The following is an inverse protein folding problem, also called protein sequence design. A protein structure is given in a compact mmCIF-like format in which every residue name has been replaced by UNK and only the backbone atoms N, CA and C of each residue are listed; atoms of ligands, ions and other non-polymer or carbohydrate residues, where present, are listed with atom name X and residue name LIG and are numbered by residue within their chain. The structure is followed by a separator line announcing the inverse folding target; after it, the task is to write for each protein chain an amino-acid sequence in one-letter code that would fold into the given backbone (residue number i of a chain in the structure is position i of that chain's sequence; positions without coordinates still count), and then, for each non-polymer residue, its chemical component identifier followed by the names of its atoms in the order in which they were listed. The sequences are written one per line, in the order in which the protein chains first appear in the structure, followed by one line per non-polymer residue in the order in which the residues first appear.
data_IF_759273399926
#
_entry.id   IF_759273399926
#
_cell.length_a   1.000
_cell.length_b   1.000
_cell.length_c   1.000
_cell.angle_alpha   90.00
_cell.angle_beta   90.00
_cell.angle_gamma   90.00
#
_symmetry.space_group_name_H-M   'P 1'
#
loop_
_entity.id
_entity.type
_entity.pdbx_description
1 polymer ?
#
# COMPACT_ATOMS: atom_id res chain seq x y z
N UNK A 1 10.42 21.60 -16.00
CA UNK A 1 9.35 20.58 -16.44
C UNK A 1 8.42 20.68 -15.76
N UNK A 2 7.53 21.35 -15.56
CA UNK A 2 6.53 21.84 -15.09
C UNK A 2 5.51 21.25 -14.20
N UNK A 3 5.59 20.98 -13.07
CA UNK A 3 4.65 20.08 -12.46
C UNK A 3 4.03 20.87 -11.85
N UNK A 4 3.38 21.38 -12.31
CA UNK A 4 2.24 22.76 -11.38
C UNK A 4 0.94 21.67 -11.11
N UNK A 5 1.09 20.89 -9.86
CA UNK A 5 0.08 20.15 -9.44
C UNK A 5 -1.21 20.72 -9.20
N UNK A 6 -2.18 21.45 -9.61
CA UNK A 6 -3.37 22.27 -9.79
C UNK A 6 -4.05 21.47 -8.96
N UNK A 7 -4.57 22.06 -7.60
CA UNK A 7 -4.85 21.49 -6.26
C UNK A 7 -5.83 20.17 -6.25
N UNK A 8 -6.71 20.00 -7.48
CA UNK A 8 -7.57 18.89 -7.84
C UNK A 8 -6.64 17.48 -7.69
N UNK A 9 -5.32 17.71 -8.41
CA UNK A 9 -4.65 16.27 -8.80
C UNK A 9 -4.20 15.82 -7.45
N UNK A 10 -3.59 16.94 -6.80
CA UNK A 10 -2.76 16.30 -5.43
C UNK A 10 -4.33 15.90 -4.24
N UNK A 11 -5.51 16.09 -4.20
CA UNK A 11 -6.66 15.28 -3.70
C UNK A 11 -6.56 13.95 -4.03
N UNK A 12 -6.63 13.81 -5.37
CA UNK A 12 -6.66 12.83 -6.10
C UNK A 12 -5.97 11.63 -6.13
N UNK A 13 -3.98 12.05 -5.87
CA UNK A 13 -3.73 10.85 -5.66
C UNK A 13 -3.51 10.85 -4.00
N UNK A 14 -3.77 11.38 -3.21
CA UNK A 14 -4.54 11.31 -1.87
C UNK A 14 -4.98 10.28 -1.82
N UNK A 15 -6.29 10.40 -2.51
CA UNK A 15 -7.34 9.37 -2.07
C UNK A 15 -6.83 8.20 -2.88
N UNK A 16 -6.15 8.00 -3.99
CA UNK A 16 -5.78 6.94 -4.77
C UNK A 16 -4.70 5.66 -3.32
N UNK A 17 -3.75 6.72 -2.79
CA UNK A 17 -2.37 5.82 -2.17
C UNK A 17 -3.58 5.35 -0.96
N UNK A 18 -4.91 6.21 -0.41
CA UNK A 18 -5.73 5.86 0.85
C UNK A 18 -6.11 4.64 0.09
N UNK A 19 -6.65 4.50 -0.72
CA UNK A 19 -6.72 2.96 -1.38
C UNK A 19 -6.48 1.92 -1.84
N UNK A 20 -5.64 2.22 -2.37
CA UNK A 20 -4.51 1.54 -2.72
C UNK A 20 -3.81 1.05 -1.31
N UNK A 21 -4.06 1.43 -0.06
CA UNK A 21 -3.28 0.46 0.82
C UNK A 21 -4.65 -0.58 1.68
N UNK A 22 -6.21 0.44 1.53
CA UNK A 22 -6.77 -0.39 2.04
C UNK A 22 -6.85 -1.97 1.23
N UNK A 23 -7.38 -1.90 -0.35
CA UNK A 23 -6.80 -3.20 -1.34
C UNK A 23 -5.63 -4.21 -0.60
N UNK A 24 -4.54 -3.59 -0.90
CA UNK A 24 -3.29 -4.09 0.05
C UNK A 24 -3.75 -4.97 1.08
N UNK A 25 -4.51 -4.45 2.25
CA UNK A 25 -4.94 -4.86 3.43
C UNK A 25 -5.96 -6.22 3.56
N UNK A 26 -6.96 -5.85 2.58
CA UNK A 26 -8.19 -6.78 2.19
C UNK A 26 -7.89 -8.19 1.59
N UNK A 27 -6.67 -7.71 0.67
CA UNK A 27 -6.36 -8.68 -0.45
C UNK A 27 -5.44 -10.03 0.79
N UNK A 28 -4.35 -8.91 1.83
CA UNK A 28 -3.53 -10.28 2.69
C UNK A 28 -4.65 -10.58 3.23
N UNK A 29 -5.81 -10.42 4.33
CA UNK A 29 -6.68 -11.00 5.03
C UNK A 29 -7.89 -11.89 4.32
N UNK A 30 -8.27 -11.67 3.03
CA UNK A 30 -9.04 -12.34 2.14
C UNK A 30 -8.10 -13.70 1.83
N UNK A 31 -6.86 -14.07 1.76
CA UNK A 31 -5.70 -14.86 1.58
C UNK A 31 -5.45 -15.48 2.50
N UNK A 32 -5.97 -14.77 3.69
CA UNK A 32 -5.31 -15.58 4.89
C UNK A 32 -7.06 -16.92 5.83
N UNK A 33 -8.19 -16.22 4.65
CA UNK A 33 -8.89 -17.06 5.39
C UNK A 33 -9.10 -18.55 3.98
N UNK A 34 -8.43 -18.30 3.49
CA UNK A 34 -8.47 -19.74 2.63
C UNK A 34 -9.65 -19.20 1.68
N UNK A 35 -9.74 -17.78 0.93
CA UNK A 35 -11.02 -17.83 0.49
C UNK A 35 -11.06 -18.12 -1.01
N UNK A 36 -12.13 -19.00 -1.37
CA UNK A 36 -12.11 -19.74 -2.14
C UNK A 36 -12.31 -18.78 -3.79
N UNK A 37 -12.31 -17.31 -3.94
CA UNK A 37 -11.99 -16.83 -4.83
C UNK A 37 -10.70 -16.82 -5.70
N UNK A 38 -9.41 -17.31 -4.55
CA UNK A 38 -7.58 -16.76 -4.74
C UNK A 38 -7.16 -18.14 -5.50
N UNK A 39 -8.37 -19.52 -5.77
CA UNK A 39 -7.63 -20.49 -5.80
C UNK A 39 -7.27 -20.85 -7.17
N UNK A 40 -8.15 -20.03 -8.00
CA UNK A 40 -8.36 -20.07 -9.34
C UNK A 40 -7.07 -19.72 -10.18
N UNK A 41 -5.64 -18.87 -9.07
CA UNK A 41 -4.86 -18.13 -9.43
C UNK A 41 -3.87 -18.62 -8.43
N UNK A 42 -3.81 -19.84 -8.13
CA UNK A 42 -2.95 -21.04 -7.07
C UNK A 42 -2.21 -21.84 -8.35
N UNK A 43 -1.03 -22.33 -8.33
CA UNK A 43 -0.31 -22.58 -9.14
C UNK A 43 -0.64 -23.98 -8.39
N UNK A 44 -1.95 -24.81 -8.42
CA UNK A 44 -2.18 -25.95 -8.36
C UNK A 44 -1.45 -26.97 -9.83
N UNK A 45 -1.20 -27.97 -8.94
CA UNK A 45 -0.72 -29.38 -9.95
C UNK A 45 -2.21 -29.63 -10.55
N UNK A 46 -1.95 -29.94 -12.06
CA UNK A 46 -3.26 -30.07 -13.42
C UNK A 46 -4.00 -31.03 -12.83
N UNK A 47 -3.14 -32.53 -12.65
CA UNK A 47 -4.05 -33.63 -11.97
C UNK A 47 -3.73 -34.06 -10.04
N UNK A 48 -4.27 -34.11 -9.54
CA UNK A 48 -4.85 -34.92 -8.14
C UNK A 48 -5.51 -36.11 -7.94
N UNK A 49 -4.64 -37.06 -7.72
CA UNK A 49 -5.15 -38.51 -7.49
C UNK A 49 -6.49 -38.40 -6.37
N UNK A 50 -6.29 -37.70 -5.69
CA UNK A 50 -7.25 -37.67 -4.02
C UNK A 50 -7.42 -36.20 -3.97
N UNK A 51 -9.25 -36.46 -3.46
CA UNK A 51 -9.58 -34.80 -2.80
C UNK A 51 -8.99 -34.53 -1.39
N UNK A 52 -7.99 -35.89 -0.76
CA UNK A 52 -7.71 -35.44 0.49
C UNK A 52 -5.82 -34.34 0.16
N UNK A 53 -5.30 -35.34 -0.66
CA UNK A 53 -4.14 -34.08 -1.40
C UNK A 53 -4.19 -32.97 -1.85
N UNK A 54 -5.09 -32.92 -2.97
CA UNK A 54 -5.71 -31.61 -2.83
C UNK A 54 -5.78 -29.98 -2.21
N UNK A 55 -6.51 -30.74 -1.13
CA UNK A 55 -6.93 -30.30 0.05
C UNK A 55 -5.65 -29.57 0.93
N UNK A 56 -4.50 -30.22 1.07
CA UNK A 56 -3.75 -30.41 1.79
C UNK A 56 -2.66 -29.63 0.70
N UNK A 57 -2.94 -30.11 -0.31
CA UNK A 57 -1.60 -29.15 -1.10
C UNK A 57 -2.14 -27.43 -1.41
N UNK A 58 -3.77 -27.35 -1.73
CA UNK A 58 -4.32 -26.01 -1.58
C UNK A 58 -4.32 -24.84 -0.20
N UNK A 59 -4.28 -25.93 0.91
CA UNK A 59 -4.07 -25.04 2.19
C UNK A 59 -2.73 -25.00 2.59
N UNK A 60 -1.59 -25.52 1.59
CA UNK A 60 -0.11 -25.41 1.95
C UNK A 60 -0.07 -23.77 0.75
N UNK A 61 -0.20 -23.91 -0.11
CA UNK A 61 -0.22 -22.51 -1.36
C UNK A 61 -0.85 -21.72 -0.83
N UNK A 62 -1.93 -21.41 -0.44
CA UNK A 62 -2.68 -20.74 0.19
C UNK A 62 -1.74 -19.57 1.21
N UNK A 63 -0.94 -20.57 2.17
CA UNK A 63 -0.56 -19.92 3.19
C UNK A 63 0.68 -19.30 2.83
N UNK A 64 1.38 -19.84 1.81
CA UNK A 64 2.54 -19.57 1.31
C UNK A 64 2.31 -17.81 0.49
N UNK A 65 1.51 -17.79 -0.32
CA UNK A 65 0.71 -16.56 -1.05
C UNK A 65 0.48 -15.86 0.06
N UNK A 66 -0.15 -15.59 1.19
CA UNK A 66 -0.85 -14.64 1.76
C UNK A 66 0.23 -14.31 2.23
N UNK A 67 1.26 -14.91 3.04
CA UNK A 67 2.44 -14.77 3.47
C UNK A 67 3.28 -13.66 2.69
N UNK A 68 3.45 -14.20 1.67
CA UNK A 68 3.98 -12.76 0.65
C UNK A 68 2.96 -11.61 0.36
N UNK A 69 2.28 -11.90 0.54
CA UNK A 69 1.21 -10.23 0.31
C UNK A 69 1.57 -9.61 1.67
N UNK A 70 1.32 -10.31 2.51
CA UNK A 70 1.83 -9.45 3.99
C UNK A 70 3.02 -9.48 3.98
N UNK A 71 3.96 -9.53 3.67
CA UNK A 71 5.39 -9.08 3.48
C UNK A 71 5.00 -7.92 2.72
N UNK A 72 4.62 -7.97 1.14
CA UNK A 72 4.59 -6.87 0.45
C UNK A 72 3.54 -5.68 0.85
N UNK A 73 2.90 -5.91 1.90
CA UNK A 73 2.15 -4.73 2.32
C UNK A 73 2.57 -4.73 3.75
N UNK A 74 3.32 -4.87 4.52
CA UNK A 74 4.36 -4.44 5.16
C UNK A 74 5.40 -3.93 4.65
N UNK A 75 6.49 -3.69 3.74
CA UNK A 75 7.16 -2.75 2.49
C UNK A 75 7.00 -2.04 2.27
N UNK A 76 5.20 -2.02 1.17
CA UNK A 76 4.77 -1.00 0.70
C UNK A 76 4.22 0.41 2.07
N UNK A 77 3.82 -0.43 3.33
CA UNK A 77 3.83 0.63 4.75
C UNK A 77 4.79 1.21 5.16
N UNK A 78 5.82 0.50 5.19
CA UNK A 78 7.10 1.05 5.21
C UNK A 78 7.55 2.24 4.62
N UNK A 79 7.57 2.12 3.11
CA UNK A 79 7.52 3.00 2.31
C UNK A 79 6.62 3.99 2.07
N UNK A 80 5.18 3.97 2.45
CA UNK A 80 4.46 5.04 2.54
C UNK A 80 4.38 5.99 3.63
N UNK A 81 4.67 5.12 4.85
CA UNK A 81 4.97 6.00 6.42
C UNK A 81 6.43 6.68 5.96
N UNK A 82 7.36 6.30 5.23
CA UNK A 82 8.38 7.31 5.22
C UNK A 82 8.09 8.43 4.21
N UNK A 83 7.67 7.89 2.90
CA UNK A 83 7.45 9.05 2.13
C UNK A 83 6.16 9.93 3.05
N UNK A 84 5.44 9.77 3.66
CA UNK A 84 3.88 10.82 4.37
C UNK A 84 5.46 11.33 4.86
N UNK A 85 6.19 11.07 5.91
CA UNK A 85 7.17 11.71 7.03
C UNK A 85 8.07 12.33 6.21
N UNK A 86 8.58 12.10 5.04
CA UNK A 86 9.70 13.24 4.11
C UNK A 86 8.51 14.48 3.54
N UNK A 87 7.10 14.15 3.30
CA UNK A 87 6.49 15.26 3.21
C UNK A 87 5.81 16.61 3.87
N UNK A 88 6.17 15.85 5.06
CA UNK A 88 5.57 16.10 6.51
C UNK A 88 6.91 17.18 6.95
N UNK A 89 8.02 16.80 6.79
CA UNK A 89 9.22 17.64 7.21
C UNK A 89 9.33 18.42 5.77
N UNK A 90 9.23 18.32 4.78
CA UNK A 90 9.15 19.04 3.54
C UNK A 90 7.76 20.59 4.34
N UNK A 91 6.77 20.03 4.64
CA UNK A 91 6.28 21.08 4.57
C UNK A 91 6.13 21.69 6.01
N UNK A 92 6.71 20.90 6.78
CA UNK A 92 7.08 22.22 8.01
C UNK A 92 8.18 22.88 7.82
N UNK A 93 9.38 22.52 6.43
CA UNK A 93 10.15 23.48 6.14
C UNK A 93 9.69 24.85 5.55
N UNK A 94 9.05 24.66 4.54
CA UNK A 94 7.79 25.47 3.96
C UNK A 94 7.14 26.65 5.07
N UNK A 95 6.59 26.11 5.50
CA UNK A 95 6.08 27.17 6.80
C UNK A 95 7.28 27.54 7.59
N UNK A 96 8.23 26.97 8.04
CA UNK A 96 9.18 27.98 8.77
C UNK A 96 9.91 28.78 7.75
N UNK A 97 10.27 28.66 6.77
CA UNK A 97 10.60 30.23 5.69
C UNK A 97 9.42 31.18 5.24
N UNK A 98 8.15 30.38 5.15
CA UNK A 98 7.06 31.87 4.98
C UNK A 98 7.38 32.83 6.18
N UNK A 99 7.30 31.93 7.77
CA UNK A 99 7.21 32.79 8.86
C UNK A 99 8.20 33.65 8.73
N UNK A 100 9.69 33.20 8.26
CA UNK A 100 10.88 33.86 8.15
C UNK A 100 10.75 34.86 7.66
N UNK A 101 10.28 35.17 6.36
CA UNK A 101 9.98 35.97 5.51
C UNK A 101 9.08 37.29 6.12
N UNK A 102 7.79 36.57 6.85
CA UNK A 102 6.72 37.42 7.27
C UNK A 102 7.09 38.34 8.35
N UNK A 103 8.43 37.35 8.81
CA UNK A 103 9.01 37.84 9.88
C UNK A 103 9.73 39.46 9.35
N UNK A 104 10.57 39.34 8.68
CA UNK A 104 11.26 40.45 7.87
C UNK A 104 10.54 41.35 7.38
N UNK A 105 9.39 40.89 6.77
CA UNK A 105 8.39 42.17 6.54
C UNK A 105 7.83 42.99 6.96
N UNK A 106 7.54 42.83 8.78
CA UNK A 106 7.02 43.80 9.62
C UNK A 106 8.76 44.50 10.39
N UNK A 107 9.52 43.93 9.92
CA UNK A 107 10.98 44.58 10.41
C UNK A 107 11.03 45.73 9.89
N UNK A 108 10.74 46.11 8.81
CA UNK A 108 11.12 47.09 6.88
C UNK A 108 9.83 48.25 7.32
#
# INVERSE_FOLDING_TARGET
MNLICNKKCSIFCLFISIWGLIQLLVMGVCCSFNALAFVTHLPLAENYDNLQEFRSDSDRLYKDVALRFYATAALYGVFATLSLLCIRMKKRQMIREKNAEIRRSHLV
#
